data_IF_115116263922
#
_entry.id   IF_115116263922
#
_cell.length_a   1.000
_cell.length_b   1.000
_cell.length_c   1.000
_cell.angle_alpha   90.00
_cell.angle_beta   90.00
_cell.angle_gamma   90.00
#
_symmetry.space_group_name_H-M   'P 1'
#
loop_
_entity.id
_entity.type
_entity.pdbx_description
1 polymer ?
#
# COMPACT_ATOMS: atom_id res chain seq x y z
N UNK A 1 -2.84 18.84 8.19
CA UNK A 1 -2.15 20.06 7.26
C UNK A 1 -0.11 20.27 7.49
N UNK A 2 0.21 20.08 9.09
CA UNK A 2 1.13 20.28 9.08
C UNK A 2 2.81 19.34 8.62
N UNK A 3 1.74 18.23 7.95
CA UNK A 3 2.58 16.86 8.16
C UNK A 3 2.81 16.71 6.36
N UNK A 4 1.22 17.20 5.76
CA UNK A 4 1.68 17.28 4.34
C UNK A 4 2.88 17.77 3.57
N UNK A 5 3.02 19.37 3.95
CA UNK A 5 3.77 19.89 3.90
C UNK A 5 5.43 19.29 4.14
N UNK A 6 5.33 18.19 4.97
CA UNK A 6 6.75 17.33 5.49
C UNK A 6 6.92 16.18 3.98
N UNK A 7 6.23 15.96 3.56
CA UNK A 7 5.95 14.60 2.40
C UNK A 7 6.43 15.74 1.34
N UNK A 8 5.55 16.99 0.32
CA UNK A 8 6.31 17.75 -0.24
C UNK A 8 7.92 18.35 0.14
N UNK A 9 8.23 18.50 1.13
CA UNK A 9 9.48 19.37 1.52
C UNK A 9 10.21 17.38 1.04
N UNK A 10 9.96 16.76 1.39
CA UNK A 10 10.76 15.12 1.37
C UNK A 10 10.83 14.70 -0.13
N UNK A 11 10.27 14.98 -1.14
CA UNK A 11 10.20 14.85 -2.84
C UNK A 11 10.91 16.02 -3.12
N UNK A 12 10.99 17.15 -2.49
CA UNK A 12 12.00 18.56 -2.87
C UNK A 12 13.40 18.20 -2.22
N UNK A 13 13.69 17.60 -1.47
CA UNK A 13 14.66 17.28 -0.37
C UNK A 13 15.59 15.46 -1.50
N UNK A 14 14.74 14.69 -2.38
CA UNK A 14 14.71 13.89 -3.05
C UNK A 14 15.16 14.08 -4.53
N UNK A 15 14.62 15.21 -4.55
CA UNK A 15 14.81 15.89 -6.59
C UNK A 15 15.99 16.78 -6.25
N UNK A 16 16.05 17.33 -5.22
CA UNK A 16 17.36 17.60 -5.44
C UNK A 16 18.67 16.84 -4.60
N UNK A 17 18.46 15.75 -4.10
CA UNK A 17 19.59 14.25 -3.95
C UNK A 17 19.62 13.85 -5.21
N UNK A 18 18.70 13.48 -6.42
CA UNK A 18 18.95 13.12 -7.52
C UNK A 18 19.47 14.17 -8.38
N UNK A 19 19.35 15.32 -8.51
CA UNK A 19 19.96 16.13 -9.27
C UNK A 19 21.52 16.01 -8.81
N UNK A 20 22.54 15.79 -7.98
CA UNK A 20 23.66 15.81 -7.06
C UNK A 20 24.17 14.51 -7.41
N UNK A 21 23.16 13.20 -7.95
CA UNK A 21 23.50 11.75 -7.99
C UNK A 21 22.58 10.92 -8.37
N UNK A 22 22.50 11.22 -9.72
CA UNK A 22 21.48 10.93 -10.65
C UNK A 22 21.13 9.32 -10.20
N UNK A 23 22.18 7.94 -9.89
CA UNK A 23 22.24 7.06 -10.27
C UNK A 23 22.01 6.62 -8.33
N UNK A 24 21.21 7.00 -7.54
CA UNK A 24 21.00 7.36 -6.51
C UNK A 24 19.28 6.09 -6.36
N UNK A 25 19.68 4.79 -6.41
CA UNK A 25 18.19 3.93 -6.25
C UNK A 25 17.38 4.39 -5.44
N UNK A 26 18.34 4.53 -4.42
CA UNK A 26 17.73 4.44 -2.74
C UNK A 26 16.35 6.12 -2.53
N UNK A 27 16.88 7.25 -3.03
CA UNK A 27 16.13 8.50 -3.09
C UNK A 27 15.01 8.29 -4.13
N UNK A 28 15.02 7.22 -5.20
CA UNK A 28 13.99 6.79 -6.13
C UNK A 28 13.07 6.04 -5.46
N UNK A 29 13.30 5.55 -4.61
CA UNK A 29 12.24 4.10 -3.95
C UNK A 29 11.53 5.09 -3.30
N UNK A 30 12.67 6.40 -2.16
CA UNK A 30 11.63 6.92 -1.10
C UNK A 30 10.92 7.82 -1.84
N UNK A 31 11.56 8.27 -2.72
CA UNK A 31 10.56 9.35 -3.61
C UNK A 31 9.09 8.76 -4.12
N UNK A 32 9.29 7.50 -4.81
CA UNK A 32 8.08 6.90 -5.21
C UNK A 32 6.92 6.36 -3.92
N UNK A 33 7.55 6.32 -2.67
CA UNK A 33 6.51 5.55 -1.25
C UNK A 33 6.25 7.06 -1.28
N UNK A 34 6.77 8.18 -1.14
CA UNK A 34 6.31 9.99 -0.80
C UNK A 34 4.82 10.09 -2.02
N UNK A 35 5.47 9.80 -3.24
CA UNK A 35 4.33 10.08 -4.47
C UNK A 35 3.01 8.84 -4.10
N UNK A 36 3.36 7.52 -4.12
CA UNK A 36 2.41 7.21 -3.61
C UNK A 36 1.68 6.82 -2.66
N UNK A 37 1.99 7.61 -1.31
CA UNK A 37 1.23 8.48 0.20
C UNK A 37 0.26 9.14 -0.41
N UNK A 38 0.93 10.18 -1.73
CA UNK A 38 0.06 11.70 -2.09
C UNK A 38 -1.39 10.88 -3.25
N UNK A 39 -0.94 9.31 -3.08
CA UNK A 39 -1.68 9.36 -4.36
C UNK A 39 -1.50 9.65 -5.58
N UNK A 40 -0.34 9.90 -6.23
CA UNK A 40 0.01 9.91 -7.44
C UNK A 40 1.00 8.98 -8.06
N UNK A 41 0.18 7.53 -8.02
CA UNK A 41 0.61 6.55 -8.25
C UNK A 41 1.20 6.31 -9.78
N UNK A 42 1.43 7.30 -10.73
CA UNK A 42 1.80 6.93 -12.22
C UNK A 42 3.10 7.58 -11.74
N UNK A 43 3.31 8.32 -11.04
CA UNK A 43 4.96 9.27 -10.75
C UNK A 43 5.89 8.34 -9.70
N UNK A 44 4.72 7.76 -8.56
CA UNK A 44 5.52 7.01 -8.16
C UNK A 44 5.97 5.07 -9.19
N UNK A 45 5.13 5.14 -9.79
CA UNK A 45 5.54 3.88 -10.66
C UNK A 45 7.00 4.54 -11.49
N UNK A 46 6.72 5.69 -12.12
CA UNK A 46 8.25 6.01 -12.92
C UNK A 46 9.15 6.01 -11.88
N UNK A 47 9.05 6.82 -10.83
CA UNK A 47 10.51 6.38 -9.78
C UNK A 47 10.85 4.72 -9.49
N UNK A 48 9.89 4.30 -8.77
CA UNK A 48 10.12 2.91 -8.48
C UNK A 48 10.84 2.13 -9.64
N UNK A 49 10.34 2.63 -11.19
CA UNK A 49 11.26 2.34 -12.62
C UNK A 49 12.55 2.95 -12.51
N UNK A 50 12.87 3.99 -12.05
CA UNK A 50 14.04 4.41 -12.14
C UNK A 50 15.20 3.75 -11.09
N UNK A 51 14.37 3.50 -9.88
CA UNK A 51 15.54 2.60 -8.37
C UNK A 51 15.85 1.57 -9.48
N UNK A 52 14.69 0.62 -10.03
CA UNK A 52 15.20 -0.77 -10.59
C UNK A 52 16.35 -0.85 -11.75
N UNK A 53 16.14 0.42 -12.51
CA UNK A 53 17.06 0.55 -13.30
C UNK A 53 18.31 0.41 -13.00
N UNK A 54 18.55 1.10 -12.28
CA UNK A 54 19.78 1.77 -11.06
C UNK A 54 20.25 0.15 -10.29
N UNK A 55 18.97 -0.23 -9.96
CA UNK A 55 19.62 -1.31 -8.73
C UNK A 55 18.49 -3.01 -9.10
N UNK A 56 18.87 -3.28 -10.25
CA UNK A 56 17.95 -4.73 -10.50
C UNK A 56 17.58 -5.50 -9.73
N UNK A 57 18.28 -6.06 -8.58
CA UNK A 57 17.75 -6.62 -7.37
C UNK A 57 17.20 -6.09 -6.06
N UNK A 58 16.59 -5.08 -6.07
CA UNK A 58 16.10 -4.07 -5.12
C UNK A 58 14.68 -4.71 -4.49
N UNK A 59 14.93 -6.18 -3.92
CA UNK A 59 13.48 -6.72 -3.78
C UNK A 59 12.24 -5.56 -2.93
N UNK A 60 12.79 -4.64 -2.15
CA UNK A 60 12.09 -3.82 -1.46
C UNK A 60 10.86 -2.32 -2.91
N UNK A 61 11.87 -2.24 -4.05
CA UNK A 61 11.11 -1.71 -4.83
C UNK A 61 10.40 -2.05 -5.51
N UNK A 62 10.44 -3.74 -5.75
CA UNK A 62 9.32 -4.88 -6.27
C UNK A 62 8.40 -4.93 -5.05
N UNK A 63 8.60 -4.78 -4.08
CA UNK A 63 7.45 -4.97 -3.03
C UNK A 63 6.58 -3.97 -3.07
N UNK A 64 7.08 -2.57 -3.16
CA UNK A 64 6.51 -1.50 -3.11
C UNK A 64 5.90 -1.44 -4.94
N UNK A 65 6.15 -1.39 -5.49
CA UNK A 65 5.34 -1.83 -6.85
C UNK A 65 4.31 -3.08 -7.00
N UNK A 66 4.37 -3.92 -6.17
CA UNK A 66 2.97 -4.54 -6.12
C UNK A 66 1.64 -3.85 -5.17
N UNK A 67 2.48 -3.17 -4.42
CA UNK A 67 1.46 -2.18 -3.54
C UNK A 67 0.82 -0.94 -4.85
N UNK A 68 1.47 -1.28 -5.82
CA UNK A 68 0.94 0.32 -6.75
C UNK A 68 -0.39 -0.59 -8.49
N UNK A 69 -0.44 -1.70 -7.94
CA UNK A 69 -0.87 -2.96 -8.88
C UNK A 69 -2.76 -2.36 -8.88
N UNK A 70 -2.53 -2.60 -10.44
CA UNK A 70 -4.75 -2.49 -10.58
C UNK A 70 -5.35 -4.05 -10.98
N UNK A 71 -3.98 -5.01 -10.95
CA UNK A 71 -4.98 -6.32 -11.65
C UNK A 71 -4.01 -7.07 -10.58
N UNK A 72 -4.95 -8.56 -10.36
CA UNK A 72 -4.14 -9.32 -9.66
C UNK A 72 -2.73 -9.86 -10.35
N UNK A 73 -2.54 -10.32 -11.63
CA UNK A 73 -1.58 -10.53 -12.45
C UNK A 73 -0.24 -9.81 -12.46
N UNK A 74 -0.43 -8.11 -12.44
CA UNK A 74 0.48 -7.18 -12.36
C UNK A 74 1.35 -7.47 -10.54
N UNK A 75 0.39 -7.68 -9.38
CA UNK A 75 0.67 -7.50 -8.09
C UNK A 75 1.39 -8.88 -8.02
N UNK A 76 1.41 -10.07 -9.14
CA UNK A 76 2.03 -11.50 -8.70
C UNK A 76 2.99 -11.14 -9.41
N UNK A 77 3.36 -11.11 -10.88
CA UNK A 77 4.69 -10.31 -11.26
C UNK A 77 5.28 -9.24 -10.33
N UNK A 78 5.36 -8.84 -9.59
CA UNK A 78 6.22 -8.04 -9.16
C UNK A 78 6.58 -8.43 -7.52
N UNK A 79 5.46 -9.09 -6.80
CA UNK A 79 5.74 -10.00 -5.96
C UNK A 79 6.54 -11.25 -6.13
N UNK A 80 6.45 -11.57 -7.05
CA UNK A 80 7.17 -12.80 -7.61
C UNK A 80 9.18 -12.03 -7.70
N UNK A 81 9.14 -11.35 -8.51
CA UNK A 81 10.08 -10.18 -8.48
C UNK A 81 11.05 -9.76 -7.55
N UNK A 82 9.96 -9.17 -6.46
CA UNK A 82 10.70 -9.07 -4.88
C UNK A 82 11.14 -10.43 -4.22
N UNK A 83 10.52 -11.85 -4.72
CA UNK A 83 10.75 -12.88 -4.26
C UNK A 83 12.24 -13.64 -4.64
N UNK A 84 12.46 -13.47 -6.11
CA UNK A 84 13.57 -13.45 -6.81
C UNK A 84 14.71 -12.66 -6.49
N UNK A 85 14.56 -11.61 -5.98
CA UNK A 85 15.88 -10.70 -5.53
C UNK A 85 16.00 -10.97 -3.95
N UNK A 86 14.59 -11.22 -3.36
CA UNK A 86 15.30 -11.60 -1.74
C UNK A 86 14.04 -12.53 -1.35
N UNK A 87 14.53 -14.08 -1.66
CA UNK A 87 13.86 -15.14 -1.31
C UNK A 87 13.58 -15.25 0.33
N UNK A 88 13.90 -14.32 1.05
CA UNK A 88 13.45 -14.00 2.72
C UNK A 88 12.36 -13.19 2.65
N UNK A 89 12.17 -12.90 1.98
CA UNK A 89 11.08 -11.39 2.06
C UNK A 89 10.00 -12.01 2.40
N UNK A 90 9.39 -11.96 3.32
CA UNK A 90 8.22 -12.80 4.46
C UNK A 90 7.05 -12.16 4.04
N UNK A 91 6.23 -10.79 4.05
CA UNK A 91 5.45 -10.40 3.25
C UNK A 91 5.27 -10.54 1.91
N UNK A 92 6.34 -10.53 1.02
CA UNK A 92 6.02 -10.69 -0.12
C UNK A 92 5.62 -12.98 -0.83
N UNK A 93 6.41 -13.61 0.36
CA UNK A 93 5.62 -15.09 0.52
C UNK A 93 4.51 -14.88 1.50
N UNK A 94 4.06 -14.46 2.09
CA UNK A 94 2.35 -14.79 2.62
C UNK A 94 1.56 -13.76 1.36
N UNK A 95 1.84 -12.79 0.60
CA UNK A 95 1.16 -12.54 -0.70
C UNK A 95 0.80 -13.05 -1.48
N UNK A 96 2.30 -13.68 -1.83
CA UNK A 96 2.28 -14.93 -2.97
C UNK A 96 1.13 -15.63 -3.04
N UNK A 97 1.30 -16.26 -1.47
CA UNK A 97 0.59 -17.22 -1.17
C UNK A 97 -1.33 -17.22 -1.28
N UNK A 98 -1.73 -15.83 -0.56
CA UNK A 98 -2.78 -15.20 -0.74
C UNK A 98 -3.12 -15.18 -2.16
N UNK A 99 -2.37 -14.84 -3.01
CA UNK A 99 -2.67 -14.35 -4.36
C UNK A 99 -3.15 -15.43 -5.29
N UNK A 100 -2.35 -16.21 -4.54
CA UNK A 100 -2.19 -17.68 -5.28
C UNK A 100 -3.85 -18.32 -5.26
N UNK A 101 -4.30 -18.16 -3.44
CA UNK A 101 -5.50 -19.02 -3.38
C UNK A 101 -6.56 -18.13 -3.91
N UNK A 102 -6.59 -17.37 -4.09
CA UNK A 102 -7.50 -16.19 -5.12
C UNK A 102 -7.50 -16.65 -5.96
N UNK A 103 -6.66 -17.08 -6.66
CA UNK A 103 -6.41 -17.58 -8.12
C UNK A 103 -6.89 -19.10 -8.00
N UNK A 104 -7.14 -19.64 -7.25
CA UNK A 104 -7.98 -20.80 -6.85
C UNK A 104 -6.88 -21.67 -6.82
N UNK A 105 -5.33 -21.84 -6.63
CA UNK A 105 -4.29 -22.92 -6.19
C UNK A 105 -4.27 -22.46 -4.33
N UNK A 106 -5.00 -23.35 -4.09
CA UNK A 106 -4.74 -22.82 -2.23
C UNK A 106 -3.41 -23.82 -1.67
N UNK A 107 -2.96 -24.89 -2.30
CA UNK A 107 -1.69 -25.75 -2.08
C UNK A 107 -0.75 -24.53 -0.94
N UNK A 108 -0.47 -23.57 -1.63
CA UNK A 108 0.90 -22.61 -0.96
C UNK A 108 0.21 -22.12 0.71
N UNK A 109 -1.20 -21.67 0.57
CA UNK A 109 -1.40 -21.36 2.18
C UNK A 109 -2.19 -22.46 2.84
N UNK A 110 -2.62 -23.78 1.75
CA UNK A 110 -2.95 -24.12 3.13
C UNK A 110 -1.46 -25.15 3.98
N UNK A 111 -0.40 -24.98 3.43
CA UNK A 111 1.13 -25.23 3.93
C UNK A 111 1.08 -24.42 5.27
N UNK A 112 0.67 -22.93 4.65
CA UNK A 112 0.90 -21.50 5.50
C UNK A 112 0.51 -21.80 6.90
N UNK A 113 -1.04 -22.27 6.46
CA UNK A 113 -1.91 -22.57 8.05
C UNK A 113 -1.31 -23.51 8.92
N UNK A 114 -1.15 -24.60 8.43
CA UNK A 114 0.12 -25.54 9.31
C UNK A 114 0.99 -25.31 9.62
N UNK A 115 1.65 -24.18 9.37
CA UNK A 115 3.08 -23.78 10.08
C UNK A 115 3.31 -22.68 11.23
N UNK A 116 4.11 -22.33 11.70
CA UNK A 116 4.01 -21.39 12.93
C UNK A 116 3.66 -19.81 12.66
N UNK A 117 3.83 -19.80 11.11
CA UNK A 117 3.30 -18.32 10.42
C UNK A 117 1.55 -18.67 10.49
N UNK A 118 0.49 -19.33 10.90
CA UNK A 118 -0.39 -19.33 10.87
C UNK A 118 -0.93 -18.11 11.61
N UNK A 119 0.07 -17.66 12.91
CA UNK A 119 -0.15 -16.48 13.69
C UNK A 119 0.07 -15.01 13.52
N UNK A 120 0.64 -15.24 12.35
CA UNK A 120 1.28 -13.83 11.66
C UNK A 120 0.18 -13.23 11.35
N UNK A 121 0.18 -11.89 11.38
CA UNK A 121 -1.25 -11.03 11.22
C UNK A 121 -1.53 -10.78 9.72
N UNK A 122 -0.77 -11.12 8.84
CA UNK A 122 -1.18 -11.23 7.81
C UNK A 122 -1.93 -12.79 7.11
N UNK A 123 -1.45 -13.57 7.56
CA UNK A 123 -2.05 -14.56 7.60
C UNK A 123 -3.19 -14.74 8.37
N UNK A 124 -3.94 -14.56 9.66
CA UNK A 124 -4.85 -14.02 10.31
C UNK A 124 -5.53 -13.31 9.57
N UNK A 125 -5.80 -12.51 8.69
CA UNK A 125 -6.21 -11.29 8.03
C UNK A 125 -7.01 -12.10 6.76
N UNK A 126 -5.79 -12.95 5.90
CA UNK A 126 -6.11 -13.38 4.60
C UNK A 126 -7.08 -14.82 5.37
N UNK A 127 -6.60 -15.80 6.18
CA UNK A 127 -7.76 -16.54 6.91
C UNK A 127 -9.40 -16.13 6.99
N UNK A 128 -9.24 -14.81 7.57
CA UNK A 128 -10.36 -14.19 7.87
C UNK A 128 -10.81 -13.91 6.56
N UNK A 129 -10.62 -13.09 5.45
CA UNK A 129 -11.22 -12.60 4.26
C UNK A 129 -11.26 -14.45 3.32
N UNK A 130 -10.79 -15.16 3.67
CA UNK A 130 -10.98 -16.84 2.97
C UNK A 130 -11.81 -17.67 3.26
N UNK A 131 -12.35 -16.95 4.51
CA UNK A 131 -13.87 -17.42 5.37
C UNK A 131 -15.03 -17.61 4.66
N UNK A 132 -15.17 -15.73 4.13
CA UNK A 132 -16.39 -15.49 3.69
C UNK A 132 -16.74 -16.19 2.57
N UNK A 133 -18.27 -16.26 2.41
CA UNK A 133 -18.95 -17.23 1.85
C UNK A 133 -18.42 -16.50 0.53
N UNK A 134 -18.35 -15.49 -0.33
CA UNK A 134 -17.57 -14.96 -1.48
C UNK A 134 -16.48 -13.83 -1.33
N UNK A 135 -15.48 -14.34 -1.87
CA UNK A 135 -14.38 -13.55 -1.74
C UNK A 135 -14.07 -12.14 -2.47
N UNK A 136 -13.90 -10.89 -1.82
CA UNK A 136 -13.90 -9.91 -2.16
C UNK A 136 -13.05 -9.25 -3.22
N UNK A 137 -13.18 -8.23 -3.77
CA UNK A 137 -12.42 -7.88 -5.03
C UNK A 137 -11.22 -7.61 -3.85
N UNK A 138 -9.67 -7.89 -4.46
CA UNK A 138 -8.65 -7.26 -3.50
C UNK A 138 -8.31 -5.87 -4.59
N UNK A 139 -7.41 -5.34 -3.35
CA UNK A 139 -7.36 -3.60 -3.86
C UNK A 139 -6.07 -3.67 -2.99
N UNK A 140 -4.69 -3.36 -3.94
CA UNK A 140 -3.28 -3.04 -3.41
C UNK A 140 -2.91 -1.87 -2.89
N UNK A 141 -3.72 -0.96 -3.29
CA UNK A 141 -3.53 0.34 -2.36
C UNK A 141 -5.10 0.88 -1.83
N UNK A 142 -4.61 1.64 -0.53
CA UNK A 142 -6.10 2.95 -0.61
C UNK A 142 -6.52 3.42 -1.53
N UNK A 143 -6.28 3.49 -2.16
CA UNK A 143 -7.09 4.76 -3.06
C UNK A 143 -7.60 4.29 -4.16
N UNK A 144 -7.47 2.88 -4.32
CA UNK A 144 -8.50 1.90 -5.12
C UNK A 144 -9.15 1.72 -4.17
N UNK A 145 -9.40 1.14 -3.05
CA UNK A 145 -10.41 0.81 -2.14
C UNK A 145 -11.23 1.66 -2.28
N UNK A 146 -10.62 3.28 -1.69
CA UNK A 146 -11.79 4.76 -1.36
C UNK A 146 -12.52 4.48 -2.58
N UNK A 147 -12.41 4.60 -3.72
CA UNK A 147 -12.89 4.88 -5.31
C UNK A 147 -14.06 3.59 -5.22
N UNK A 148 -13.61 2.57 -4.96
CA UNK A 148 -14.51 1.30 -5.44
C UNK A 148 -15.84 1.61 -4.14
N UNK A 149 -15.37 1.59 -2.91
CA UNK A 149 -16.31 2.06 -2.19
C UNK A 149 -16.88 3.18 -2.25
N UNK A 150 -16.50 4.53 -2.78
CA UNK A 150 -17.35 5.33 -3.06
C UNK A 150 -18.36 5.24 -4.26
N UNK A 151 -17.76 4.56 -5.61
CA UNK A 151 -18.51 3.87 -6.52
C UNK A 151 -19.56 2.80 -5.68
N UNK A 152 -19.57 2.44 -4.97
CA UNK A 152 -20.91 1.50 -4.13
C UNK A 152 -21.64 2.55 -3.26
N UNK A 153 -21.13 3.42 -3.41
CA UNK A 153 -21.79 4.37 -1.30
C UNK A 153 -22.93 5.31 -2.68
N UNK A 154 -23.41 6.23 -1.60
CA UNK A 154 -24.66 6.97 -2.32
C UNK A 154 -24.41 7.87 -2.44
N UNK A 155 -23.52 8.47 -3.30
CA UNK A 155 -22.73 10.27 -3.26
C UNK A 155 -23.65 11.60 -3.17
N UNK A 156 -24.95 11.33 -2.97
CA UNK A 156 -25.50 12.32 -2.57
C UNK A 156 -25.64 12.36 -0.67
N UNK A 157 -25.53 11.55 0.02
CA UNK A 157 -24.95 11.51 1.47
C UNK A 157 -23.54 11.98 1.69
N UNK A 158 -23.10 12.94 2.79
CA UNK A 158 -22.04 13.40 2.98
C UNK A 158 -21.22 11.52 3.67
N UNK A 159 -19.86 11.61 3.15
CA UNK A 159 -19.29 10.64 4.20
C UNK A 159 -18.46 11.48 5.30
N UNK A 160 -18.69 10.40 5.94
CA UNK A 160 -17.52 10.45 7.63
C UNK A 160 -16.72 9.95 7.61
N UNK A 161 -14.96 10.75 7.72
CA UNK A 161 -13.75 9.74 8.12
C UNK A 161 -13.15 10.15 9.61
N UNK A 162 -13.65 9.27 10.45
CA UNK A 162 -12.49 9.14 12.05
C UNK A 162 -11.08 9.14 11.78
N UNK A 163 -10.36 9.76 12.72
CA UNK A 163 -9.35 9.55 12.51
C UNK A 163 -8.20 10.38 11.07
N UNK A 164 -8.98 11.63 10.86
CA UNK A 164 -8.33 12.23 9.51
C UNK A 164 -6.93 12.80 9.55
N UNK A 165 -6.28 11.66 9.91
CA UNK A 165 -4.77 12.38 10.29
C UNK A 165 -3.34 13.03 9.49
N UNK A 166 -3.57 12.73 8.14
CA UNK A 166 -3.19 13.66 7.38
C UNK A 166 -4.32 14.29 6.51
N UNK A 167 -4.97 13.95 6.62
CA UNK A 167 -6.45 14.52 5.28
C UNK A 167 -6.24 13.85 4.00
N UNK A 168 -5.43 13.22 3.58
CA UNK A 168 -5.66 12.66 2.18
C UNK A 168 -6.74 11.58 2.00
N UNK A 169 -6.92 10.68 2.70
CA UNK A 169 -8.59 10.40 2.00
C UNK A 169 -9.39 11.12 2.26
N UNK A 170 -9.33 12.33 3.09
CA UNK A 170 -10.83 12.98 3.37
C UNK A 170 -10.64 13.62 1.94
N UNK A 171 -9.40 14.18 1.53
CA UNK A 171 -8.79 15.24 0.03
C UNK A 171 -9.09 14.39 -1.05
N UNK A 172 -8.87 13.34 -0.95
CA UNK A 172 -9.43 11.97 -2.28
C UNK A 172 -10.83 12.03 -2.13
N UNK A 173 -11.77 11.40 -0.92
CA UNK A 173 -13.05 11.45 -1.13
C UNK A 173 -13.99 12.32 -1.40
N UNK A 174 -13.44 13.58 -0.80
CA UNK A 174 -14.46 15.19 -0.71
C UNK A 174 -14.42 15.09 -2.50
N UNK A 175 -13.54 15.01 -3.49
CA UNK A 175 -13.66 14.78 -5.07
C UNK A 175 -14.88 14.55 -5.69
N UNK A 176 -15.18 13.16 -4.83
CA UNK A 176 -16.51 12.11 -5.37
C UNK A 176 -17.59 12.89 -4.44
N UNK A 177 -17.32 13.07 -2.91
CA UNK A 177 -19.17 13.37 -2.52
C UNK A 177 -18.93 14.45 -2.50
N UNK A 178 -20.28 15.19 -2.63
CA UNK A 178 -20.25 16.86 -2.27
C UNK A 178 -20.28 17.37 -1.00
N UNK A 179 -20.50 16.33 -0.18
CA UNK A 179 -20.27 16.95 1.96
C UNK A 179 -19.51 15.93 2.59
N UNK A 180 -18.60 16.43 3.42
CA UNK A 180 -17.61 15.20 3.89
C UNK A 180 -17.55 16.04 5.62
N UNK A 181 -16.85 15.35 6.66
CA UNK A 181 -17.02 15.48 7.68
C UNK A 181 -15.74 14.83 8.27
N UNK A 182 -14.73 15.25 8.78
CA UNK A 182 -13.58 14.53 9.04
C UNK A 182 -13.49 15.06 10.43
N UNK A 183 -13.08 14.17 11.88
CA UNK A 183 -13.44 14.22 13.34
C UNK A 183 -11.59 13.45 13.44
N UNK A 184 -10.58 14.11 13.95
CA UNK A 184 -9.81 13.85 14.50
C UNK A 184 -9.44 14.87 15.98
N UNK A 185 -8.78 14.21 16.64
CA UNK A 185 -7.83 14.85 18.13
C UNK A 185 -7.13 15.91 17.53
N UNK A 186 -6.20 16.16 16.26
CA UNK A 186 -5.74 16.81 15.89
C UNK A 186 -4.02 17.35 16.76
N UNK A 187 -4.21 16.19 17.64
CA UNK A 187 -3.13 16.30 18.98
C UNK A 187 -1.75 15.20 18.45
N UNK A 188 -2.63 14.24 17.29
CA UNK A 188 -1.62 13.28 17.48
C UNK A 188 -1.82 12.02 18.12
N UNK A 189 -1.49 10.82 18.07
CA UNK A 189 -1.25 9.53 18.96
C UNK A 189 -1.27 9.80 20.28
N UNK A 190 -2.10 9.96 21.47
CA UNK A 190 -2.13 9.83 22.71
C UNK A 190 -0.57 8.78 23.40
N UNK A 191 0.30 9.22 24.23
CA UNK A 191 1.57 8.25 24.14
C UNK A 191 0.89 7.01 25.18
N UNK A 192 0.02 6.79 26.00
CA UNK A 192 -0.71 5.71 26.18
C UNK A 192 -1.45 4.71 25.55
N UNK A 193 -1.42 5.00 24.05
CA UNK A 193 -1.88 3.97 23.37
C UNK A 193 -1.38 3.25 23.08
N UNK A 194 0.07 2.39 23.85
CA UNK A 194 0.76 1.06 23.49
C UNK A 194 -0.27 0.00 23.90
N UNK A 195 -1.47 0.36 25.36
CA UNK A 195 -2.06 -0.95 25.63
C UNK A 195 -2.96 -1.39 24.31
N UNK A 196 -3.56 -0.71 23.30
CA UNK A 196 -3.60 -1.31 22.14
C UNK A 196 -3.03 -2.20 21.02
N UNK A 197 -1.97 -2.66 21.39
CA UNK A 197 -0.58 -3.49 20.47
C UNK A 197 -0.69 -5.12 20.63
#
# INVERSE_FOLDING_TARGET
>A
LKEHGKIDDAIEAYNKSLSIKPDYANAYNNMGNALQDQGKMDEAIEAYQAAISIKADYADVYWNLSGTAEKISDAKTWVTKCLEANPKHLEAKLTLSALQFHAGNKSSYNSLIKSPLKDNPYTRSFTWAFSLPKLPPLHFHRWALFDHMADLSNKNRPFYEFGVWRGEAFRHLIKTFKKGYGFDTFEGIPEDWDDFK
#
